data_IF_787388114148
#
_entry.id   IF_787388114148
#
_cell.length_a   1.000
_cell.length_b   1.000
_cell.length_c   1.000
_cell.angle_alpha   90.00
_cell.angle_beta   90.00
_cell.angle_gamma   90.00
#
_symmetry.space_group_name_H-M   'P 1'
#
loop_
_entity.id
_entity.type
_entity.pdbx_description
1 polymer ?
#
# COMPACT_ATOMS: atom_id res chain seq x y z
N UNK A 1 -16.30 -61.19 -11.85
CA UNK A 1 -15.02 -61.28 -11.40
C UNK A 1 -14.48 -59.76 -11.35
N UNK A 2 -13.72 -59.33 -10.37
CA UNK A 2 -13.19 -58.49 -9.45
C UNK A 2 -11.93 -58.22 -10.13
N UNK A 3 -11.14 -57.05 -10.27
CA UNK A 3 -10.34 -56.75 -8.83
C UNK A 3 -10.83 -55.39 -8.15
N UNK A 4 -10.90 -55.82 -7.29
CA UNK A 4 -10.96 -54.44 -6.25
C UNK A 4 -9.53 -53.61 -6.29
N UNK A 5 -9.46 -52.02 -6.35
CA UNK A 5 -8.98 -51.25 -5.58
C UNK A 5 -8.60 -51.36 -4.65
N UNK A 6 -6.98 -51.29 -3.60
CA UNK A 6 -6.55 -51.48 -2.35
C UNK A 6 -6.50 -49.91 -2.12
N UNK A 7 -7.74 -49.33 -1.91
CA UNK A 7 -6.96 -47.86 -0.50
C UNK A 7 -6.36 -48.00 0.48
N UNK A 8 -5.46 -47.80 0.26
CA UNK A 8 -4.02 -47.63 0.94
C UNK A 8 -4.31 -46.88 2.40
N UNK A 9 -4.73 -46.82 3.14
CA UNK A 9 -4.51 -46.24 4.10
C UNK A 9 -3.05 -45.69 4.63
N UNK A 10 -3.01 -44.22 3.88
CA UNK A 10 -2.19 -43.22 4.69
C UNK A 10 -2.71 -42.97 6.13
N UNK A 11 -1.79 -42.69 6.98
CA UNK A 11 -2.09 -42.91 8.25
C UNK A 11 -2.45 -40.53 8.82
N UNK A 12 -3.73 -40.39 8.27
CA UNK A 12 -4.32 -39.14 8.49
C UNK A 12 -3.54 -38.47 10.45
N UNK A 13 -2.83 -37.78 10.56
CA UNK A 13 -1.96 -37.40 10.93
C UNK A 13 -3.55 -36.24 11.31
N UNK A 14 -3.96 -36.30 12.64
CA UNK A 14 -5.30 -35.38 12.86
C UNK A 14 -5.00 -34.49 13.87
N UNK A 15 -5.68 -33.29 13.21
CA UNK A 15 -5.34 -31.71 13.83
C UNK A 15 -4.86 -31.70 15.63
N UNK A 16 -6.11 -32.67 16.01
CA UNK A 16 -5.56 -32.45 17.77
C UNK A 16 -4.46 -33.71 17.82
N UNK A 17 -4.20 -34.51 17.46
CA UNK A 17 -2.97 -34.82 17.44
C UNK A 17 -2.00 -34.06 17.38
N UNK A 18 -1.43 -32.89 16.64
CA UNK A 18 -0.32 -32.13 16.93
C UNK A 18 -0.25 -31.31 17.50
N UNK A 19 -1.09 -30.92 18.46
CA UNK A 19 -1.25 -30.16 19.52
C UNK A 19 -1.14 -30.33 20.61
N UNK A 20 -0.56 -32.04 20.79
CA UNK A 20 -0.70 -32.63 22.05
C UNK A 20 0.97 -33.35 22.56
N UNK A 21 1.56 -33.12 21.20
CA UNK A 21 2.84 -33.65 21.38
C UNK A 21 3.98 -32.71 21.03
N UNK A 22 4.87 -31.57 22.37
CA UNK A 22 6.03 -31.67 22.16
C UNK A 22 6.68 -30.43 22.92
N UNK A 23 6.56 -30.67 23.97
CA UNK A 23 7.26 -29.76 24.80
C UNK A 23 8.52 -30.21 25.11
N UNK A 24 9.50 -29.88 23.84
CA UNK A 24 11.14 -29.93 24.09
C UNK A 24 11.79 -28.72 24.50
N UNK A 25 12.37 -27.98 25.54
CA UNK A 25 12.82 -26.67 26.17
C UNK A 25 14.18 -27.11 24.73
N UNK A 26 14.25 -25.65 24.13
CA UNK A 26 15.67 -25.34 23.37
C UNK A 26 15.53 -23.77 23.39
N UNK A 27 15.84 -23.46 24.79
CA UNK A 27 15.69 -22.24 24.40
C UNK A 27 17.40 -21.92 23.88
N UNK A 28 17.70 -20.84 23.32
CA UNK A 28 19.00 -20.31 21.93
C UNK A 28 18.38 -21.32 20.89
N UNK A 29 18.01 -20.49 20.46
CA UNK A 29 18.26 -19.54 19.04
C UNK A 29 17.27 -18.56 19.09
N UNK A 30 15.73 -18.19 19.46
CA UNK A 30 14.84 -17.45 19.51
C UNK A 30 15.28 -16.12 19.39
N UNK A 31 16.04 -15.75 20.14
CA UNK A 31 16.86 -14.22 19.82
C UNK A 31 17.47 -13.77 19.04
N UNK A 32 17.66 -14.52 17.76
CA UNK A 32 18.74 -13.95 17.07
C UNK A 32 17.75 -13.28 15.34
N UNK A 33 16.48 -13.92 15.18
CA UNK A 33 15.45 -13.04 14.51
C UNK A 33 15.07 -11.79 14.24
N UNK A 34 15.22 -11.10 15.96
CA UNK A 34 14.27 -9.74 15.70
C UNK A 34 15.41 -8.80 15.73
N UNK A 35 16.30 -9.11 15.67
CA UNK A 35 17.69 -7.84 15.68
C UNK A 35 17.29 -7.32 14.08
N UNK A 36 17.08 -7.81 13.07
CA UNK A 36 17.17 -7.75 11.90
C UNK A 36 16.25 -7.23 10.82
N UNK A 37 15.22 -6.12 11.49
CA UNK A 37 14.61 -5.55 11.39
C UNK A 37 14.34 -3.80 11.02
N UNK A 38 14.83 -3.46 12.00
CA UNK A 38 15.59 -2.00 12.56
C UNK A 38 15.68 -1.06 11.11
N UNK A 39 16.72 -1.57 10.02
CA UNK A 39 17.69 -1.62 8.86
C UNK A 39 17.22 -0.95 7.58
N UNK A 40 15.95 -1.16 7.15
CA UNK A 40 15.05 -1.10 5.96
C UNK A 40 14.83 0.07 5.55
N UNK A 41 14.47 1.17 6.36
CA UNK A 41 14.47 2.18 6.78
C UNK A 41 15.23 3.60 6.51
N UNK A 42 16.44 3.23 6.72
CA UNK A 42 17.91 4.05 7.32
C UNK A 42 18.23 4.21 5.47
N UNK A 43 17.97 3.29 4.48
CA UNK A 43 18.73 3.71 2.80
C UNK A 43 18.51 4.83 2.66
N UNK A 44 17.13 5.28 2.91
CA UNK A 44 16.42 6.23 2.41
C UNK A 44 16.57 7.73 3.18
N UNK A 45 17.45 8.39 3.37
CA UNK A 45 18.08 9.84 3.81
C UNK A 45 16.63 10.77 3.28
N UNK A 46 16.14 11.70 4.28
CA UNK A 46 15.65 13.31 3.94
C UNK A 46 15.53 13.47 2.15
N UNK A 47 14.60 12.81 1.46
CA UNK A 47 14.60 13.30 -0.19
C UNK A 47 15.44 14.74 -0.14
N UNK A 48 16.42 15.36 -0.48
CA UNK A 48 17.21 16.48 -0.53
C UNK A 48 16.39 17.59 -1.34
N UNK A 49 15.11 17.47 -1.88
CA UNK A 49 14.69 18.24 -2.72
C UNK A 49 13.61 19.32 -1.86
N UNK A 50 13.34 18.29 -0.53
CA UNK A 50 12.34 18.97 0.76
C UNK A 50 11.43 19.04 -0.23
N UNK A 51 10.12 19.75 0.63
CA UNK A 51 8.66 19.91 0.63
C UNK A 51 8.79 21.15 -0.34
N UNK A 52 7.75 21.42 -1.61
CA UNK A 52 7.34 22.39 -2.04
C UNK A 52 6.00 23.16 -1.78
N UNK A 53 5.89 24.50 -1.89
CA UNK A 53 4.38 25.16 -1.21
C UNK A 53 3.89 25.37 -2.91
N UNK A 54 3.16 24.97 -2.90
CA UNK A 54 1.64 25.05 -3.52
C UNK A 54 0.50 25.92 -3.26
N UNK A 55 -0.23 26.34 -4.60
CA UNK A 55 -1.67 26.59 -4.17
C UNK A 55 -2.52 25.60 -5.08
N UNK A 56 -3.53 25.13 -4.97
CA UNK A 56 -4.65 24.71 -5.84
C UNK A 56 -6.10 24.94 -5.39
N UNK A 57 -6.44 25.27 -6.56
CA UNK A 57 -8.10 26.02 -6.72
C UNK A 57 -9.26 24.83 -6.78
N UNK A 58 -9.60 23.54 -5.81
CA UNK A 58 -9.99 22.52 -5.75
C UNK A 58 -11.41 22.64 -5.32
N UNK A 59 -12.86 22.92 -6.48
CA UNK A 59 -14.47 23.14 -6.47
C UNK A 59 -14.26 24.53 -6.41
N UNK A 60 -13.48 25.76 -6.80
CA UNK A 60 -13.51 26.84 -6.77
C UNK A 60 -12.49 27.87 -5.30
N UNK A 61 -11.98 26.92 -4.31
CA UNK A 61 -11.39 27.18 -3.29
C UNK A 61 -10.26 27.08 -3.24
N UNK A 62 -9.01 28.39 -2.79
CA UNK A 62 -7.64 28.30 -2.97
C UNK A 62 -7.09 27.20 -1.93
N UNK A 63 -6.64 26.34 -1.86
CA UNK A 63 -5.81 25.46 -1.17
C UNK A 63 -4.48 25.79 -0.67
N UNK A 64 -3.58 26.09 0.11
CA UNK A 64 -2.13 26.49 0.44
C UNK A 64 -1.99 25.45 0.96
N UNK A 65 -0.67 24.86 0.19
CA UNK A 65 -0.30 23.07 0.74
C UNK A 65 1.14 23.18 0.54
N UNK A 66 1.97 22.31 2.02
CA UNK A 66 3.29 22.22 1.16
C UNK A 66 3.33 20.60 1.21
N UNK A 67 4.17 20.15 0.23
CA UNK A 67 3.82 19.10 -0.38
C UNK A 67 5.18 17.86 -0.61
N UNK A 68 5.09 17.30 -1.01
CA UNK A 68 6.63 16.42 -1.38
C UNK A 68 6.38 16.91 -2.85
N UNK A 69 7.31 17.30 -3.91
CA UNK A 69 7.31 17.27 -5.21
C UNK A 69 6.25 16.44 -6.58
N UNK A 70 6.59 15.28 -5.59
CA UNK A 70 5.93 13.55 -6.33
C UNK A 70 4.74 13.24 -5.95
N UNK A 71 3.97 13.88 -5.27
CA UNK A 71 2.62 13.62 -4.76
C UNK A 71 1.75 13.89 -5.84
N UNK A 72 1.02 12.53 -5.93
CA UNK A 72 0.00 12.40 -7.08
C UNK A 72 -1.05 13.30 -6.83
N UNK A 73 -1.89 14.26 -7.67
CA UNK A 73 -3.19 15.07 -7.30
C UNK A 73 -3.96 14.35 -6.89
N UNK A 74 -3.98 13.23 -6.55
CA UNK A 74 -5.31 12.42 -5.99
C UNK A 74 -4.83 12.07 -4.74
N UNK A 75 -3.90 12.26 -4.26
CA UNK A 75 -3.24 11.88 -3.35
C UNK A 75 -3.10 13.35 -1.94
N UNK A 76 -2.68 14.16 -3.01
CA UNK A 76 -3.08 15.53 -2.46
C UNK A 76 -4.48 15.90 -2.18
N UNK A 77 -5.28 15.62 -3.12
CA UNK A 77 -7.18 16.23 -2.78
C UNK A 77 -7.40 15.17 -1.47
N UNK A 78 -7.25 13.50 -1.74
CA UNK A 78 -7.89 12.68 -0.62
C UNK A 78 -6.86 13.04 1.01
N UNK A 79 -5.73 12.68 1.17
CA UNK A 79 -4.90 12.71 2.22
C UNK A 79 -4.52 13.87 2.96
N UNK A 80 -4.20 14.91 1.73
CA UNK A 80 -3.78 16.39 2.23
C UNK A 80 -5.58 17.52 2.41
N UNK A 81 -6.19 17.33 1.48
CA UNK A 81 -7.39 17.71 1.45
C UNK A 81 -8.36 17.50 2.40
N UNK A 82 -8.17 15.64 2.38
CA UNK A 82 -9.78 15.12 2.98
C UNK A 82 -10.98 15.16 2.09
N UNK A 83 -10.82 15.35 0.21
CA UNK A 83 -11.61 15.22 -0.33
C UNK A 83 -12.06 13.63 -0.97
N UNK A 84 -12.46 12.74 0.17
CA UNK A 84 -12.43 11.37 -0.35
C UNK A 84 -12.85 10.91 -1.74
N UNK A 85 -13.60 12.41 -2.48
CA UNK A 85 -14.45 11.79 -3.42
C UNK A 85 -14.41 10.77 -4.96
N UNK A 86 -13.01 11.64 -5.38
CA UNK A 86 -12.13 10.93 -6.18
C UNK A 86 -11.06 9.42 -5.61
N UNK A 87 -11.17 8.53 -6.38
CA UNK A 87 -11.04 7.39 -5.57
C UNK A 87 -9.34 6.96 -6.62
N UNK A 88 -8.89 6.13 -5.43
CA UNK A 88 -7.54 5.31 -5.68
C UNK A 88 -8.37 3.95 -5.87
N UNK A 89 -8.16 3.29 -7.04
CA UNK A 89 -8.49 1.91 -7.60
C UNK A 89 -7.28 0.96 -7.57
N UNK A 90 -7.13 1.42 -8.80
CA UNK A 90 -5.19 0.39 -9.60
C UNK A 90 -4.02 1.21 -9.13
N UNK A 91 -4.02 3.08 -9.25
CA UNK A 91 -2.99 3.90 -9.21
C UNK A 91 -1.90 3.66 -10.25
N UNK A 92 -2.80 2.98 -11.37
CA UNK A 92 -1.53 3.35 -12.64
C UNK A 92 -2.71 3.47 -13.89
N UNK A 93 -3.16 4.07 -14.20
CA UNK A 93 -4.03 4.00 -14.84
C UNK A 93 -5.05 3.46 -15.67
N UNK A 94 -5.33 2.65 -15.09
CA UNK A 94 -6.15 1.71 -15.94
C UNK A 94 -7.41 1.33 -15.27
N UNK A 95 -8.27 2.09 -14.17
CA UNK A 95 -9.30 1.62 -14.02
C UNK A 95 -9.98 3.11 -14.02
N UNK A 96 -9.76 4.09 -14.23
CA UNK A 96 -10.39 5.87 -14.43
C UNK A 96 -11.06 6.08 -13.15
N UNK A 97 -10.83 5.41 -11.77
CA UNK A 97 -11.83 5.99 -10.47
C UNK A 97 -11.09 7.08 -10.61
N UNK A 98 -9.88 7.61 -10.78
CA UNK A 98 -9.07 8.75 -9.85
C UNK A 98 -9.24 10.26 -11.13
N UNK A 99 -10.76 9.76 -11.65
CA UNK A 99 -10.89 10.82 -12.74
C UNK A 99 -11.37 12.37 -12.12
N UNK A 100 -10.50 13.21 -12.55
CA UNK A 100 -11.37 14.38 -12.11
C UNK A 100 -11.24 15.31 -12.94
N UNK A 101 -11.43 16.42 -13.09
CA UNK A 101 -11.85 18.08 -14.14
C UNK A 101 -10.74 19.07 -13.24
N UNK A 102 -9.52 19.18 -14.36
CA UNK A 102 -8.88 20.46 -14.58
C UNK A 102 -9.06 21.48 -15.77
N UNK A 103 -9.38 22.51 -15.37
CA UNK A 103 -9.63 23.41 -16.13
C UNK A 103 -11.18 23.14 -17.49
N UNK A 104 -11.82 22.02 -16.86
CA UNK A 104 -13.30 21.41 -17.19
C UNK A 104 -12.66 20.21 -17.78
N UNK A 105 -11.27 19.99 -18.22
CA UNK A 105 -10.74 18.44 -19.20
C UNK A 105 -10.32 17.69 -18.02
N UNK A 106 -10.48 16.06 -18.30
CA UNK A 106 -10.83 15.15 -17.83
C UNK A 106 -9.41 14.36 -17.79
N UNK A 107 -8.90 13.97 -16.50
CA UNK A 107 -7.43 13.76 -16.33
C UNK A 107 -7.26 12.72 -15.16
N UNK A 108 -6.30 12.12 -15.31
CA UNK A 108 -6.44 10.76 -14.94
C UNK A 108 -5.24 11.50 -13.07
N UNK A 109 -5.95 11.78 -12.37
CA UNK A 109 -5.60 12.19 -11.10
C UNK A 109 -4.57 11.48 -10.32
N UNK A 110 -4.59 10.25 -10.43
CA UNK A 110 -3.33 9.54 -9.89
C UNK A 110 -1.60 9.40 -11.10
N UNK A 111 -1.85 10.20 -12.11
CA UNK A 111 -1.17 9.92 -12.76
C UNK A 111 -0.26 11.71 -13.49
N UNK A 112 -1.26 12.27 -12.75
CA UNK A 112 -0.99 13.79 -12.71
C UNK A 112 -0.39 14.28 -11.22
N UNK A 113 0.98 14.89 -11.04
CA UNK A 113 1.57 15.74 -9.91
C UNK A 113 0.71 17.37 -9.44
N UNK A 114 0.74 16.86 -8.11
CA UNK A 114 -0.20 18.08 -7.81
C UNK A 114 0.39 19.37 -7.85
N UNK A 115 2.00 19.85 -8.43
CA UNK A 115 2.99 20.28 -8.92
C UNK A 115 2.14 21.34 -9.95
N UNK A 116 1.80 20.05 -10.87
CA UNK A 116 1.22 20.63 -12.37
C UNK A 116 -0.41 21.05 -12.41
N UNK A 117 -0.53 20.87 -11.33
CA UNK A 117 -1.88 21.36 -11.40
C UNK A 117 -2.33 22.78 -10.69
N UNK A 118 -1.05 23.27 -10.34
CA UNK A 118 -0.94 24.62 -9.41
C UNK A 118 -1.69 25.99 -10.24
N UNK A 119 -2.99 26.70 -9.64
CA UNK A 119 -3.40 27.73 -10.06
C UNK A 119 -4.82 27.13 -9.09
#
# INVERSE_FOLDING_TARGET
MSPAHPDGGSPRVDRRGFLTGATIASAFPFARSFAQEANASALNGPDPRGPIDLTLRVNGQDHRLSLDPRTALLDALRERLGLTGSKKGCDHGQCGACTVLIDGKRVLSCLTLAAVAEG
#
